data_IF_677126184877
#
_entry.id   IF_677126184877
#
_cell.length_a   1.000
_cell.length_b   1.000
_cell.length_c   1.000
_cell.angle_alpha   90.00
_cell.angle_beta   90.00
_cell.angle_gamma   90.00
#
_symmetry.space_group_name_H-M   'P 1'
#
loop_
_entity.id
_entity.type
_entity.pdbx_description
1 polymer ?
#
# COMPACT_ATOMS: atom_id res chain seq x y z
N UNK A 1 -3.69 -6.61 -24.50
CA UNK A 1 -2.45 -7.12 -23.61
C UNK A 1 -3.11 -8.13 -23.01
N UNK A 2 -2.64 -9.33 -23.65
CA UNK A 2 -2.51 -10.50 -23.00
C UNK A 2 -1.09 -10.70 -22.11
N UNK A 3 -0.84 -10.94 -21.19
CA UNK A 3 -0.13 -11.50 -20.08
C UNK A 3 0.14 -12.97 -19.90
N UNK A 4 1.70 -13.47 -20.27
CA UNK A 4 1.89 -14.94 -19.97
C UNK A 4 2.38 -14.98 -18.96
N UNK A 5 2.24 -16.11 -17.85
CA UNK A 5 2.57 -16.27 -16.73
C UNK A 5 3.76 -17.57 -16.65
N UNK A 6 4.54 -17.12 -15.41
CA UNK A 6 5.42 -18.24 -15.59
C UNK A 6 6.57 -17.73 -14.16
N UNK A 7 7.54 -18.75 -14.21
CA UNK A 7 8.12 -18.95 -12.80
C UNK A 7 9.56 -18.99 -13.21
N UNK A 8 10.82 -18.48 -12.42
CA UNK A 8 12.02 -18.15 -12.82
C UNK A 8 12.45 -19.76 -11.90
N UNK A 9 13.24 -20.72 -13.11
CA UNK A 9 13.93 -22.47 -12.54
C UNK A 9 15.22 -21.78 -13.12
N UNK A 10 16.18 -21.84 -12.57
CA UNK A 10 17.56 -21.96 -12.82
C UNK A 10 17.74 -20.48 -13.99
N UNK A 11 17.35 -19.74 -13.87
CA UNK A 11 17.69 -18.26 -14.29
C UNK A 11 16.99 -18.04 -15.53
N UNK A 12 15.93 -19.30 -15.49
CA UNK A 12 15.46 -18.97 -16.50
C UNK A 12 13.85 -18.60 -16.88
N UNK A 13 12.78 -18.48 -17.49
CA UNK A 13 11.33 -18.09 -17.39
C UNK A 13 10.57 -19.44 -18.25
N UNK A 14 9.99 -20.07 -17.02
CA UNK A 14 9.71 -21.21 -17.32
C UNK A 14 7.98 -20.88 -17.60
N UNK A 15 7.25 -21.35 -18.55
CA UNK A 15 5.88 -20.66 -18.34
C UNK A 15 4.99 -21.65 -18.19
N UNK A 16 4.26 -21.18 -17.24
CA UNK A 16 3.18 -22.45 -16.74
C UNK A 16 2.16 -22.99 -18.12
N UNK A 17 1.96 -22.45 -18.99
CA UNK A 17 1.05 -23.18 -21.03
C UNK A 17 2.21 -22.50 -21.15
N UNK A 18 2.24 -23.80 -22.36
CA UNK A 18 3.20 -23.62 -23.72
C UNK A 18 2.26 -22.03 -24.52
N UNK A 19 2.73 -21.22 -25.21
CA UNK A 19 2.65 -20.33 -25.77
C UNK A 19 3.13 -21.03 -27.63
N UNK A 20 1.87 -19.89 -28.31
CA UNK A 20 1.65 -19.95 -29.45
C UNK A 20 2.53 -18.54 -30.20
N UNK A 21 3.55 -18.22 -29.29
CA UNK A 21 4.06 -16.78 -30.05
C UNK A 21 5.13 -17.48 -31.02
N UNK A 22 5.60 -16.55 -32.05
CA UNK A 22 6.37 -16.93 -33.09
C UNK A 22 8.04 -17.21 -32.73
N UNK A 23 8.59 -17.76 -33.13
CA UNK A 23 10.33 -17.56 -32.41
C UNK A 23 10.78 -16.20 -32.89
N UNK A 24 11.51 -15.72 -31.63
CA UNK A 24 12.17 -14.07 -31.78
C UNK A 24 11.29 -13.48 -31.20
N UNK A 25 9.86 -13.72 -31.09
CA UNK A 25 9.23 -12.46 -29.96
C UNK A 25 9.88 -12.21 -28.70
N UNK A 26 10.49 -10.88 -29.02
CA UNK A 26 10.69 -9.99 -27.97
C UNK A 26 9.72 -10.19 -26.69
N UNK A 27 9.62 -10.52 -25.25
CA UNK A 27 8.84 -10.63 -24.01
C UNK A 27 9.84 -9.61 -23.05
N UNK A 28 9.11 -8.60 -22.44
CA UNK A 28 9.42 -8.22 -20.82
C UNK A 28 8.95 -8.83 -20.09
N UNK A 29 10.03 -9.41 -18.80
CA UNK A 29 9.38 -9.65 -18.02
C UNK A 29 9.36 -8.90 -16.31
N UNK A 30 8.35 -8.63 -16.36
CA UNK A 30 7.32 -8.10 -14.92
C UNK A 30 7.28 -9.16 -13.85
N UNK A 31 8.02 -8.99 -12.83
CA UNK A 31 7.88 -9.47 -11.60
C UNK A 31 6.67 -9.07 -10.92
N UNK A 32 5.47 -10.39 -10.62
CA UNK A 32 4.77 -10.11 -9.87
C UNK A 32 5.36 -9.97 -8.48
N UNK A 33 5.08 -8.97 -7.62
CA UNK A 33 5.22 -8.58 -6.21
C UNK A 33 3.91 -8.83 -5.44
N UNK A 34 3.48 -9.98 -4.41
CA UNK A 34 2.06 -10.02 -3.64
C UNK A 34 1.93 -8.83 -3.63
N UNK A 35 0.47 -8.19 -3.07
CA UNK A 35 0.23 -7.15 -2.45
C UNK A 35 0.75 -6.88 -0.80
N UNK A 36 1.29 -6.00 -0.65
CA UNK A 36 1.58 -6.12 0.71
C UNK A 36 0.45 -6.48 1.59
N UNK A 37 -0.88 -6.87 1.46
CA UNK A 37 -1.60 -7.20 2.39
C UNK A 37 -1.44 -8.86 2.91
N UNK A 38 -1.10 -9.57 1.29
CA UNK A 38 -0.61 -11.53 1.35
C UNK A 38 0.95 -11.40 1.84
N UNK A 39 1.54 -10.51 2.39
CA UNK A 39 2.79 -10.50 3.38
C UNK A 39 2.03 -10.51 4.50
N UNK A 40 1.07 -9.80 4.86
CA UNK A 40 0.73 -9.46 6.35
C UNK A 40 0.04 -10.65 6.69
N UNK A 41 -0.19 -11.32 7.46
CA UNK A 41 -0.30 -12.69 8.74
C UNK A 41 -2.03 -12.32 8.22
N UNK A 42 -2.43 -13.80 7.90
CA UNK A 42 -4.00 -13.78 7.42
C UNK A 42 -4.96 -14.16 8.52
N UNK A 43 -4.06 -13.95 9.86
CA UNK A 43 -4.37 -14.62 11.13
C UNK A 43 -4.96 -13.59 11.83
N UNK A 44 -5.69 -12.31 11.92
CA UNK A 44 -6.36 -11.18 12.50
C UNK A 44 -7.60 -12.16 12.68
N UNK A 45 -7.51 -12.93 14.08
CA UNK A 45 -8.62 -13.46 14.96
C UNK A 45 -9.62 -12.25 15.17
N UNK A 46 -10.48 -12.51 14.42
CA UNK A 46 -11.67 -11.76 14.57
C UNK A 46 -13.16 -12.07 15.13
N UNK A 47 -12.70 -12.69 16.27
CA UNK A 47 -13.68 -13.97 17.20
C UNK A 47 -14.01 -12.84 18.33
N UNK A 48 -15.13 -12.67 18.67
CA UNK A 48 -15.59 -11.54 19.44
C UNK A 48 -14.87 -10.96 20.90
N UNK A 49 -14.09 -12.62 21.38
CA UNK A 49 -13.38 -12.55 22.43
C UNK A 49 -11.78 -12.32 22.00
N UNK A 50 -11.33 -12.72 21.03
CA UNK A 50 -10.07 -11.71 20.42
C UNK A 50 -10.31 -10.11 20.81
N UNK A 51 -11.37 -9.65 20.33
CA UNK A 51 -11.59 -8.23 19.51
C UNK A 51 -12.25 -7.69 21.64
N UNK A 52 -12.75 -8.00 22.16
CA UNK A 52 -12.86 -7.88 23.50
C UNK A 52 -11.48 -7.72 24.16
N UNK A 53 -10.70 -8.53 24.15
CA UNK A 53 -8.96 -8.83 24.73
C UNK A 53 -8.30 -7.21 23.86
N UNK A 54 -8.79 -7.05 22.71
CA UNK A 54 -7.80 -6.22 21.93
C UNK A 54 -8.57 -4.64 22.41
N UNK A 55 -9.66 -4.52 22.44
CA UNK A 55 -10.09 -3.19 23.03
C UNK A 55 -9.98 -2.94 24.76
N UNK A 56 -9.57 -3.98 25.30
CA UNK A 56 -8.89 -4.30 27.11
C UNK A 56 -7.77 -3.89 26.82
N UNK A 57 -7.00 -4.14 25.96
CA UNK A 57 -5.60 -3.43 25.38
C UNK A 57 -5.59 -2.11 25.43
N UNK A 58 -6.26 -1.29 24.40
CA UNK A 58 -6.05 -0.03 23.71
C UNK A 58 -6.88 0.67 24.78
N UNK A 59 -7.93 0.30 25.81
CA UNK A 59 -8.57 0.92 27.04
C UNK A 59 -7.08 1.23 28.17
N UNK A 60 -6.23 0.24 27.93
CA UNK A 60 -5.00 0.86 29.22
C UNK A 60 -3.87 2.19 28.41
N UNK A 61 -4.21 1.99 27.17
CA UNK A 61 -3.87 3.36 26.51
C UNK A 61 -4.07 4.73 27.22
N UNK A 62 -3.62 5.43 27.95
CA UNK A 62 -3.54 6.70 29.18
C UNK A 62 -3.73 7.94 28.02
N UNK A 63 -4.00 8.93 27.75
CA UNK A 63 -3.74 10.20 27.13
C UNK A 63 -1.99 10.58 26.77
N UNK A 64 -1.26 10.14 26.12
CA UNK A 64 0.18 10.95 25.82
C UNK A 64 0.36 11.97 25.58
N UNK A 65 -1.09 12.96 25.67
CA UNK A 65 -0.66 14.37 25.04
C UNK A 65 -1.34 15.03 26.49
N UNK A 66 -1.73 15.66 27.61
CA UNK A 66 -2.16 16.88 28.27
C UNK A 66 -3.33 17.61 26.96
N UNK A 67 -4.44 18.08 27.69
CA UNK A 67 -5.60 18.74 26.92
C UNK A 67 -5.09 19.56 26.07
N UNK A 68 -4.06 20.68 26.63
CA UNK A 68 -3.21 21.83 25.60
C UNK A 68 -1.90 21.39 24.59
N UNK A 69 -1.55 20.59 25.08
CA UNK A 69 -0.65 19.73 24.09
C UNK A 69 -1.58 19.48 22.47
N UNK A 70 -2.38 18.55 23.12
CA UNK A 70 -3.86 18.41 22.30
C UNK A 70 -4.30 19.25 21.14
N UNK A 71 -4.76 21.05 22.08
CA UNK A 71 -5.00 21.51 21.03
C UNK A 71 -3.80 22.33 20.95
N UNK A 72 -3.19 22.34 20.77
CA UNK A 72 -1.61 23.30 20.03
C UNK A 72 -1.30 21.91 19.05
N UNK A 73 -1.61 20.92 18.78
CA UNK A 73 -1.26 19.61 17.94
C UNK A 73 -2.45 19.98 16.78
N UNK A 74 -3.36 20.51 17.49
CA UNK A 74 -4.68 20.35 16.58
C UNK A 74 -5.12 21.33 15.61
N UNK A 75 -4.18 22.69 16.53
CA UNK A 75 -4.46 23.56 15.32
C UNK A 75 -3.28 23.62 14.18
N UNK A 76 -2.24 23.05 15.04
CA UNK A 76 -1.09 23.15 13.77
C UNK A 76 -1.63 21.74 12.78
N UNK A 77 -1.93 20.76 12.89
CA UNK A 77 -3.04 19.60 12.24
C UNK A 77 -3.96 20.60 11.22
N UNK A 78 -5.21 21.78 11.98
CA UNK A 78 -5.45 22.18 11.07
C UNK A 78 -4.70 23.35 10.23
N UNK A 79 -3.75 23.80 10.39
CA UNK A 79 -3.05 24.93 9.78
C UNK A 79 -2.60 24.35 8.27
N UNK A 80 -1.71 22.96 8.78
CA UNK A 80 -0.88 22.25 7.45
C UNK A 80 -1.77 21.35 6.98
N UNK A 81 -3.27 20.77 7.12
CA UNK A 81 -4.29 20.50 6.12
C UNK A 81 -4.84 21.52 5.29
N UNK A 82 -4.68 22.97 5.81
CA UNK A 82 -5.39 24.01 4.99
C UNK A 82 -4.48 24.55 4.08
N UNK A 83 -3.47 24.17 4.07
CA UNK A 83 -2.55 24.55 3.56
C UNK A 83 -1.87 23.65 2.31
N UNK A 84 -2.40 22.43 2.64
CA UNK A 84 -1.98 21.10 1.92
C UNK A 84 -3.04 21.09 0.46
N UNK A 85 -4.07 21.23 1.43
CA UNK A 85 -5.54 21.71 0.65
C UNK A 85 -5.44 22.48 -0.65
N UNK A 86 -4.79 24.12 -0.34
CA UNK A 86 -4.60 24.70 -0.90
C UNK A 86 -3.04 24.89 -2.50
N UNK A 87 -2.57 23.76 -1.88
CA UNK A 87 -1.68 23.32 -2.81
C UNK A 87 -1.85 21.77 -3.67
N UNK A 88 -3.59 21.30 -3.49
CA UNK A 88 -3.47 20.37 -3.96
C UNK A 88 -3.74 20.40 -5.52
N UNK A 89 -4.40 21.60 -6.10
CA UNK A 89 -4.28 22.03 -7.44
C UNK A 89 -3.41 22.15 -8.01
N UNK A 90 -1.69 22.51 -7.65
CA UNK A 90 -0.59 22.61 -8.27
C UNK A 90 -0.09 21.23 -8.39
N UNK A 91 0.02 20.35 -7.19
CA UNK A 91 0.76 19.01 -7.34
C UNK A 91 -0.39 18.13 -8.35
N UNK A 92 -1.92 18.13 -7.94
CA UNK A 92 -2.19 17.34 -9.34
C UNK A 92 -2.29 17.70 -10.72
N UNK A 93 -1.53 19.10 -11.05
CA UNK A 93 -1.20 19.57 -12.25
C UNK A 93 0.73 19.00 -12.65
N UNK A 94 1.23 18.91 -11.25
CA UNK A 94 2.84 18.75 -11.73
C UNK A 94 2.53 17.26 -11.73
N UNK A 95 1.88 16.50 -11.18
CA UNK A 95 1.59 15.23 -11.51
C UNK A 95 1.03 14.52 -13.27
N UNK A 96 0.45 15.51 -13.63
CA UNK A 96 -0.08 15.35 -14.54
C UNK A 96 0.42 15.47 -16.43
N UNK A 97 2.17 16.78 -15.91
CA UNK A 97 2.94 16.64 -16.62
C UNK A 97 3.63 15.31 -16.92
N UNK A 98 3.72 14.60 -18.07
CA UNK A 98 4.61 13.85 -17.97
C UNK A 98 5.84 13.93 -17.58
N UNK A 99 7.00 12.71 -17.51
CA UNK A 99 8.14 13.11 -16.80
C UNK A 99 8.83 13.24 -17.92
N UNK A 100 9.65 14.33 -18.85
CA UNK A 100 10.49 14.27 -19.51
C UNK A 100 11.63 13.63 -19.27
#
# INVERSE_FOLDING_TARGET
>A
MSTIRGTIRGGRVVLDTPTDLPDGTQVVVKLIRPPLAALLPDDDDSSPEAIEKRLALMDQFQPWMTPEEFAAWEKTRAEDKAFQLSQWEKWNREVAEPWE
#
